data_IF_187422912068
#
_entry.id   IF_187422912068
#
_cell.length_a   1.000
_cell.length_b   1.000
_cell.length_c   1.000
_cell.angle_alpha   90.00
_cell.angle_beta   90.00
_cell.angle_gamma   90.00
#
_symmetry.space_group_name_H-M   'P 1'
#
loop_
_entity.id
_entity.type
_entity.pdbx_description
1 polymer ?
#
# COMPACT_ATOMS: atom_id res chain seq x y z
N UNK A 1 7.51 -5.89 18.58
CA UNK A 1 7.64 -5.34 17.12
C UNK A 1 5.65 -5.48 16.48
N UNK A 2 5.42 -4.43 16.95
CA UNK A 2 4.19 -4.32 16.53
C UNK A 2 4.08 -5.31 14.92
N UNK A 3 3.23 -5.57 14.32
CA UNK A 3 2.96 -6.48 12.98
C UNK A 3 1.80 -6.21 12.63
N UNK A 4 1.18 -4.97 12.79
CA UNK A 4 0.35 -4.32 12.24
C UNK A 4 0.04 -4.02 10.93
N UNK A 5 -0.21 -4.73 9.74
CA UNK A 5 0.01 -3.95 8.63
C UNK A 5 -0.96 -2.61 8.42
N UNK A 6 -0.44 -1.65 7.59
CA UNK A 6 -1.05 -0.37 7.68
C UNK A 6 -2.21 -0.27 6.57
N UNK A 7 -3.28 0.68 7.26
CA UNK A 7 -4.58 0.91 6.55
C UNK A 7 -4.43 1.76 5.07
N UNK A 8 -4.81 1.14 4.40
CA UNK A 8 -5.50 2.07 3.03
C UNK A 8 -4.99 3.60 3.15
N UNK A 9 -5.37 4.38 4.43
CA UNK A 9 -5.56 5.62 4.18
C UNK A 9 -4.31 6.18 4.88
N UNK A 10 -3.66 5.24 5.81
CA UNK A 10 -2.48 5.70 6.11
C UNK A 10 -0.90 4.93 5.46
N UNK A 11 -1.52 4.32 4.34
CA UNK A 11 -0.21 3.88 3.27
C UNK A 11 -0.63 5.04 2.52
N UNK A 12 -1.86 5.18 1.99
CA UNK A 12 -1.78 6.79 1.18
C UNK A 12 -1.26 7.95 1.30
N UNK A 13 -1.15 8.45 2.77
CA UNK A 13 -0.42 9.38 3.48
C UNK A 13 1.43 9.49 3.42
N UNK A 14 1.46 7.75 3.87
CA UNK A 14 2.86 7.28 4.12
C UNK A 14 3.79 7.52 2.26
N UNK A 15 3.04 6.93 1.23
CA UNK A 15 3.14 7.53 0.08
C UNK A 15 3.24 8.70 -0.40
N UNK A 16 2.74 9.54 0.14
CA UNK A 16 2.23 10.86 -0.47
C UNK A 16 1.06 11.36 -2.01
N UNK A 17 0.18 10.06 -1.65
CA UNK A 17 -0.20 9.81 -3.22
C UNK A 17 -1.57 9.65 -2.63
N UNK A 18 -3.22 10.17 -3.30
CA UNK A 18 -4.18 9.91 -3.16
C UNK A 18 -4.76 8.66 -2.98
N UNK A 19 -5.86 8.64 -2.42
CA UNK A 19 -6.45 7.35 -1.85
C UNK A 19 -6.61 6.54 -3.19
N UNK A 20 -7.32 7.13 -3.96
CA UNK A 20 -8.16 7.05 -5.28
C UNK A 20 -6.84 6.49 -5.82
N UNK A 21 -5.76 7.24 -6.25
CA UNK A 21 -4.45 6.20 -6.98
C UNK A 21 -3.57 5.34 -6.22
N UNK A 22 -4.02 4.97 -4.95
CA UNK A 22 -3.48 3.59 -3.93
C UNK A 22 -4.78 2.90 -4.06
N UNK A 23 -5.76 2.77 -4.16
CA UNK A 23 -7.32 1.98 -4.26
C UNK A 23 -6.85 1.43 -5.98
N UNK A 24 -6.88 1.91 -7.18
CA UNK A 24 -6.70 1.67 -8.12
C UNK A 24 -5.00 0.83 -8.55
N UNK A 25 -4.25 0.99 -7.56
CA UNK A 25 -3.08 0.34 -7.46
C UNK A 25 -3.23 -0.91 -6.84
N UNK A 26 -4.21 -1.06 -5.99
CA UNK A 26 -4.64 -2.29 -5.39
C UNK A 26 -5.34 -3.22 -6.45
N UNK A 27 -6.65 -2.34 -7.02
CA UNK A 27 -7.54 -3.01 -8.29
C UNK A 27 -6.91 -3.72 -9.45
N UNK A 28 -5.49 -2.24 -9.61
CA UNK A 28 -4.77 -3.34 -10.92
C UNK A 28 -3.80 -4.14 -10.39
N UNK A 29 -3.59 -4.77 -9.34
CA UNK A 29 -2.77 -5.46 -8.58
C UNK A 29 -0.97 -4.70 -9.03
N UNK A 30 -1.13 -3.49 -8.54
CA UNK A 30 0.33 -2.97 -8.61
C UNK A 30 1.02 -3.05 -6.78
N UNK A 31 -0.14 -3.00 -5.88
CA UNK A 31 0.44 -3.63 -4.55
C UNK A 31 -0.44 -4.79 -4.12
N UNK A 32 0.17 -5.61 -3.70
CA UNK A 32 -0.13 -6.76 -3.03
C UNK A 32 -0.43 -6.40 -1.69
N UNK A 33 -2.19 -6.58 -1.52
CA UNK A 33 -2.63 -6.29 0.31
C UNK A 33 -2.96 -7.94 0.80
N UNK A 34 -3.21 -7.95 1.97
CA UNK A 34 -3.19 -9.51 2.66
C UNK A 34 -4.37 -8.60 3.56
N UNK A 35 -5.59 -9.64 3.49
CA UNK A 35 -6.91 -9.55 4.00
C UNK A 35 -6.17 -10.01 5.59
N UNK A 36 -6.96 -9.27 6.51
CA UNK A 36 -6.43 -9.91 8.18
C UNK A 36 -7.86 -8.98 8.94
N UNK A 37 -8.69 -10.00 9.03
CA UNK A 37 -9.52 -10.12 10.11
C UNK A 37 -10.90 -9.21 9.40
N UNK A 38 -10.85 -9.62 8.05
CA UNK A 38 -12.06 -9.16 7.04
C UNK A 38 -11.83 -7.75 6.38
N UNK A 39 -10.64 -6.74 7.09
CA UNK A 39 -9.86 -5.76 6.18
C UNK A 39 -8.33 -5.81 5.24
N UNK A 40 -8.72 -5.08 4.33
CA UNK A 40 -7.50 -4.99 3.26
C UNK A 40 -6.54 -4.22 4.06
N UNK A 41 -5.50 -5.29 4.34
CA UNK A 41 -4.46 -4.61 5.02
C UNK A 41 -2.88 -4.68 3.62
N UNK A 42 -2.17 -3.59 4.26
CA UNK A 42 -0.98 -3.24 2.84
C UNK A 42 0.06 -3.71 4.07
N UNK A 43 0.99 -4.50 3.67
CA UNK A 43 2.18 -4.78 4.20
C UNK A 43 3.38 -4.04 4.19
N UNK A 44 4.06 -3.88 5.32
CA UNK A 44 5.07 -2.86 4.89
C UNK A 44 6.32 -3.16 3.57
N UNK A 45 6.10 -4.36 3.46
CA UNK A 45 7.80 -4.79 3.00
C UNK A 45 6.58 -4.36 1.24
N UNK A 46 5.23 -4.61 1.31
CA UNK A 46 4.83 -4.56 -0.34
C UNK A 46 4.57 -2.77 -0.17
N UNK A 47 4.34 -2.10 0.81
CA UNK A 47 4.39 -0.45 0.90
C UNK A 47 5.56 -0.42 0.08
N UNK A 48 7.09 -0.33 0.30
CA UNK A 48 8.38 -0.29 0.51
C UNK A 48 8.60 -0.98 -1.05
N UNK A 49 7.96 -1.82 -1.36
CA UNK A 49 8.47 -2.46 -3.09
C UNK A 49 7.75 -1.54 -3.86
N UNK A 50 6.42 -1.21 -3.60
CA UNK A 50 5.97 -0.05 -4.53
C UNK A 50 6.48 1.06 -4.17
N UNK A 51 6.92 1.84 -3.56
CA UNK A 51 7.82 2.98 -3.42
C UNK A 51 8.84 2.78 -4.10
N UNK A 52 9.65 1.75 -4.38
CA UNK A 52 10.64 1.74 -5.36
C UNK A 52 10.45 1.38 -6.75
N UNK A 53 9.18 1.08 -7.00
CA UNK A 53 8.79 0.91 -8.16
C UNK A 53 8.24 2.43 -8.41
N UNK A 54 7.49 3.62 -8.24
CA UNK A 54 7.28 4.35 -7.99
C UNK A 54 8.46 5.10 -8.11
N UNK A 55 9.48 5.61 -7.53
CA UNK A 55 10.89 6.06 -7.53
C UNK A 55 11.91 5.82 -9.32
N UNK A 56 11.32 4.38 -9.67
CA UNK A 56 12.26 4.39 -11.09
C UNK A 56 11.07 4.77 -12.47
N UNK A 57 9.52 5.19 -11.97
CA UNK A 57 8.98 5.75 -13.17
C UNK A 57 9.07 7.20 -13.04
N UNK A 58 9.76 8.22 -12.24
CA UNK A 58 9.81 9.59 -12.38
C UNK A 58 11.35 9.95 -12.99
#
# INVERSE_FOLDING_TARGET
MNRSGTSLTEAARFLGVDHGTLYNALRTGQISTTRRNGSNVITQGALMDYQARMRQIL
#
